data_IF_420081620417
#
_entry.id   IF_420081620417
#
_cell.length_a   1.000
_cell.length_b   1.000
_cell.length_c   1.000
_cell.angle_alpha   90.00
_cell.angle_beta   90.00
_cell.angle_gamma   90.00
#
_symmetry.space_group_name_H-M   'P 1'
#
loop_
_entity.id
_entity.type
_entity.pdbx_description
1 polymer ?
#
# COMPACT_ATOMS: atom_id res chain seq x y z
N UNK A 1 1.57 25.35 -7.17
CA UNK A 1 2.32 24.13 -7.06
C UNK A 1 1.58 22.60 -6.95
N UNK A 2 1.87 21.31 -7.71
CA UNK A 2 0.84 20.59 -7.53
C UNK A 2 1.07 19.82 -5.96
N UNK A 3 0.09 19.40 -5.34
CA UNK A 3 0.48 19.00 -4.72
C UNK A 3 0.91 17.54 -4.36
N UNK A 4 1.70 17.21 -3.34
CA UNK A 4 1.59 15.94 -2.89
C UNK A 4 1.27 15.39 -1.85
N UNK A 5 1.08 14.17 -2.42
CA UNK A 5 0.04 13.04 -1.67
C UNK A 5 1.00 11.99 -0.79
N UNK A 6 0.47 11.61 0.05
CA UNK A 6 0.99 10.60 0.79
C UNK A 6 -0.18 8.93 0.64
N UNK A 7 0.82 7.97 0.10
CA UNK A 7 -0.26 6.77 -0.35
C UNK A 7 0.62 5.70 0.65
N UNK A 8 -0.12 5.20 1.48
CA UNK A 8 -0.01 4.02 1.69
C UNK A 8 -0.46 2.76 1.02
N UNK A 9 0.64 1.58 0.71
CA UNK A 9 -0.20 0.97 -0.53
C UNK A 9 -0.03 -0.41 0.04
N UNK A 10 -1.06 -0.72 0.96
CA UNK A 10 -1.24 -1.74 1.93
C UNK A 10 -1.50 -2.96 0.84
N UNK A 11 -1.26 -4.21 1.64
CA UNK A 11 -1.51 -5.98 1.22
C UNK A 11 -2.82 -5.71 0.83
N UNK A 12 -3.87 -5.39 1.67
CA UNK A 12 -5.47 -5.56 1.28
C UNK A 12 -6.07 -4.32 1.24
N UNK A 13 -5.40 -3.91 2.05
CA UNK A 13 -6.30 -2.18 1.73
C UNK A 13 -5.16 -1.22 1.44
N UNK A 14 -5.75 -0.11 0.72
CA UNK A 14 -4.97 1.02 0.36
C UNK A 14 -5.46 2.29 0.50
N UNK A 15 -4.87 3.20 1.21
CA UNK A 15 -5.08 4.49 1.85
C UNK A 15 -4.49 5.86 0.61
N UNK A 16 -5.24 6.87 0.55
CA UNK A 16 -4.73 8.14 -0.12
C UNK A 16 -4.39 9.68 1.13
N UNK A 17 -3.67 10.21 1.61
CA UNK A 17 -3.87 11.52 2.37
C UNK A 17 -2.98 12.73 1.72
N UNK A 18 -3.46 13.73 2.07
CA UNK A 18 -2.66 15.41 1.78
C UNK A 18 -2.41 16.23 2.92
N UNK A 19 -1.96 16.77 3.00
CA UNK A 19 -1.29 17.73 3.78
C UNK A 19 -2.18 19.11 3.68
N UNK A 20 -2.88 19.46 4.38
CA UNK A 20 -4.48 20.85 4.16
C UNK A 20 -3.79 21.84 4.97
N UNK A 21 -4.30 22.87 5.10
CA UNK A 21 -4.06 24.16 6.32
C UNK A 21 -4.35 23.44 7.23
N UNK A 22 -5.63 22.72 7.61
CA UNK A 22 -5.44 21.81 8.72
C UNK A 22 -4.84 20.91 9.12
N UNK A 23 -4.09 20.55 8.43
CA UNK A 23 -3.35 19.64 9.15
C UNK A 23 -3.00 17.85 8.40
N UNK A 24 -2.77 17.19 8.18
CA UNK A 24 -3.18 15.82 7.73
C UNK A 24 -4.73 15.33 7.27
N UNK A 25 -4.89 15.20 6.36
CA UNK A 25 -6.21 14.35 6.04
C UNK A 25 -6.31 13.19 5.34
N UNK A 26 -6.62 12.42 5.56
CA UNK A 26 -7.53 10.99 4.86
C UNK A 26 -8.20 11.63 3.77
N UNK A 27 -7.74 11.34 3.02
CA UNK A 27 -8.83 11.41 1.34
C UNK A 27 -9.58 10.04 1.79
N UNK A 28 -11.33 10.58 1.43
CA UNK A 28 -12.08 9.39 1.56
C UNK A 28 -12.19 8.67 -0.61
N UNK A 29 -12.11 7.53 -0.63
CA UNK A 29 -12.61 6.98 -1.99
C UNK A 29 -13.91 7.77 -2.64
N UNK A 30 -14.37 7.56 -3.97
CA UNK A 30 -15.46 7.70 -4.80
C UNK A 30 -16.94 7.30 -3.75
N UNK A 31 -16.47 6.14 -3.49
CA UNK A 31 -17.20 5.29 -2.51
C UNK A 31 -17.61 6.05 -0.83
N UNK A 32 -16.68 7.44 -0.79
CA UNK A 32 -16.60 8.06 0.53
C UNK A 32 -15.85 6.98 1.80
N UNK A 33 -15.10 6.24 1.36
CA UNK A 33 -14.54 5.50 2.32
C UNK A 33 -13.23 5.63 2.42
N UNK A 34 -12.59 5.25 3.67
CA UNK A 34 -11.03 6.01 4.07
C UNK A 34 -10.29 5.14 3.34
N UNK A 35 -10.57 3.59 3.27
CA UNK A 35 -9.83 2.08 2.99
C UNK A 35 -10.41 2.31 1.37
N UNK A 36 -9.48 1.68 0.62
CA UNK A 36 -9.47 1.11 -0.99
C UNK A 36 -9.23 -0.30 -1.04
N UNK A 37 -10.03 -1.75 -0.97
CA UNK A 37 -9.47 -2.76 -1.12
C UNK A 37 -8.18 -2.53 -2.15
N UNK A 38 -7.15 -3.41 -1.57
CA UNK A 38 -6.61 -3.89 -2.94
C UNK A 38 -6.34 -4.86 -3.68
N UNK A 39 -7.44 -4.70 -4.35
CA UNK A 39 -7.51 -5.74 -5.06
C UNK A 39 -8.14 -5.14 -6.58
N UNK A 40 -7.34 -5.55 -7.74
CA UNK A 40 -8.14 -5.11 -8.99
C UNK A 40 -8.49 -6.34 -9.97
N UNK A 41 -9.72 -6.16 -11.30
CA UNK A 41 -10.54 -6.78 -11.98
C UNK A 41 -10.03 -6.10 -13.28
N UNK A 42 -9.71 -7.42 -14.32
CA UNK A 42 -9.69 -7.01 -15.62
C UNK A 42 -10.90 -8.03 -16.23
N UNK A 43 -11.64 -7.20 -16.87
CA UNK A 43 -12.62 -8.18 -17.77
C UNK A 43 -11.87 -8.43 -19.19
N UNK A 44 -12.79 -9.25 -20.00
CA UNK A 44 -12.18 -9.47 -21.05
C UNK A 44 -12.05 -8.99 -22.52
N UNK A 45 -12.99 -7.31 -21.95
CA UNK A 45 -13.03 -6.41 -22.91
C UNK A 45 -11.87 -5.44 -22.40
N UNK A 46 -11.25 -5.47 -21.28
CA UNK A 46 -9.92 -4.82 -21.18
C UNK A 46 -10.14 -3.39 -19.55
N UNK A 47 -11.64 -3.16 -19.86
CA UNK A 47 -12.23 -2.68 -18.20
C UNK A 47 -11.38 -2.82 -17.16
N UNK A 48 -11.23 -2.21 -16.44
CA UNK A 48 -10.05 -2.57 -15.13
C UNK A 48 -11.56 -1.41 -14.00
N UNK A 49 -11.27 -2.83 -13.02
CA UNK A 49 -12.27 -2.14 -11.65
C UNK A 49 -11.40 -2.32 -10.20
N UNK A 50 -10.99 -1.11 -9.86
CA UNK A 50 -10.45 -1.45 -8.57
C UNK A 50 -11.23 -1.38 -7.27
N UNK A 51 -10.71 -1.72 -6.40
CA UNK A 51 -11.38 -1.50 -4.68
C UNK A 51 -12.39 -2.85 -4.91
N UNK A 52 -13.62 -2.13 -4.35
CA UNK A 52 -14.98 -2.58 -4.06
C UNK A 52 -15.37 -3.77 -5.07
N UNK A 53 -15.61 -2.27 -6.18
CA UNK A 53 -16.32 -2.90 -7.36
C UNK A 53 -15.30 -4.46 -7.93
N UNK A 54 -13.61 -4.68 -7.67
CA UNK A 54 -12.84 -5.31 -8.18
C UNK A 54 -13.50 -6.45 -7.23
N UNK A 55 -13.53 -6.62 -5.86
CA UNK A 55 -13.77 -7.28 -4.82
C UNK A 55 -15.11 -7.82 -5.18
N UNK A 56 -15.84 -7.11 -5.13
CA UNK A 56 -17.41 -7.99 -5.59
C UNK A 56 -17.30 -9.02 -7.04
N UNK A 57 -16.44 -8.41 -8.09
CA UNK A 57 -16.42 -9.71 -8.76
C UNK A 57 -15.81 -10.91 -8.72
N UNK A 58 -14.77 -11.13 -7.61
CA UNK A 58 -14.55 -12.87 -7.21
C UNK A 58 -15.17 -13.43 -7.04
N UNK A 59 -16.58 -13.38 -6.90
CA UNK A 59 -17.57 -14.83 -6.69
C UNK A 59 -18.24 -14.83 -7.96
N UNK A 60 -18.26 -13.65 -8.77
CA UNK A 60 -18.80 -14.06 -10.48
C UNK A 60 -17.82 -14.47 -11.46
N UNK A 61 -16.57 -13.85 -11.17
CA UNK A 61 -15.56 -13.58 -12.36
C UNK A 61 -13.96 -13.61 -11.49
N UNK A 62 -13.27 -15.08 -11.11
CA UNK A 62 -12.81 -15.03 -10.24
C UNK A 62 -11.38 -15.24 -10.92
N UNK A 63 -11.28 -15.64 -12.24
CA UNK A 63 -10.07 -15.62 -12.99
C UNK A 63 -10.11 -13.88 -13.76
N UNK A 64 -10.89 -12.99 -13.05
CA UNK A 64 -10.65 -11.68 -13.48
C UNK A 64 -10.11 -11.31 -12.70
N UNK A 65 -9.66 -11.25 -11.25
CA UNK A 65 -9.09 -10.99 -10.17
C UNK A 65 -8.56 -11.45 -9.49
N UNK A 66 -7.36 -9.98 -9.28
CA UNK A 66 -5.93 -10.18 -8.22
C UNK A 66 -6.50 -9.46 -7.39
N UNK A 67 -5.44 -9.85 -6.26
CA UNK A 67 -5.57 -9.40 -4.75
C UNK A 67 -4.07 -9.79 -4.38
N UNK A 68 -3.68 -9.42 -2.89
CA UNK A 68 -2.44 -10.20 -2.20
C UNK A 68 -0.89 -9.70 -3.30
N UNK A 69 -1.50 -9.05 -4.59
CA UNK A 69 -0.06 -8.69 -5.44
C UNK A 69 1.74 -8.16 -4.80
N UNK A 70 1.27 -7.49 -3.80
CA UNK A 70 1.98 -6.55 -3.02
C UNK A 70 2.95 -7.66 -2.57
N UNK A 71 2.79 -8.61 -2.19
CA UNK A 71 3.98 -9.75 -1.92
C UNK A 71 4.54 -10.56 -3.01
N UNK A 72 4.39 -10.16 -4.21
CA UNK A 72 5.12 -10.29 -5.20
C UNK A 72 5.77 -9.59 -6.08
N UNK A 73 5.52 -8.08 -5.16
CA UNK A 73 6.32 -7.10 -5.89
C UNK A 73 8.01 -7.59 -5.69
N UNK A 74 8.50 -7.04 -7.20
CA UNK A 74 9.84 -6.98 -7.63
C UNK A 74 10.44 -8.62 -7.85
N UNK A 75 9.25 -9.37 -7.86
CA UNK A 75 9.29 -10.69 -8.36
C UNK A 75 8.96 -10.99 -9.95
N UNK A 76 9.48 -11.85 -10.52
CA UNK A 76 8.71 -12.44 -11.76
C UNK A 76 7.57 -12.94 -12.33
N UNK A 77 6.59 -12.99 -10.86
CA UNK A 77 5.50 -13.23 -10.83
C UNK A 77 4.54 -12.39 -11.33
N UNK A 78 3.64 -13.43 -12.79
CA UNK A 78 2.62 -12.83 -13.45
C UNK A 78 1.09 -13.17 -13.03
N UNK A 79 0.35 -12.15 -12.98
CA UNK A 79 -1.27 -12.69 -12.49
C UNK A 79 -2.29 -12.34 -14.09
N UNK A 80 -2.70 -13.66 -14.00
CA UNK A 80 -3.71 -14.08 -15.16
C UNK A 80 -4.87 -13.00 -15.29
N UNK A 81 -5.45 -12.24 -16.24
CA UNK A 81 -6.54 -11.57 -15.61
C UNK A 81 -7.53 -11.59 -16.93
N UNK A 82 -8.53 -12.53 -17.02
CA UNK A 82 -9.52 -12.79 -18.31
C UNK A 82 -8.28 -13.03 -19.55
N UNK A 83 -7.34 -14.04 -19.55
CA UNK A 83 -5.93 -14.38 -20.66
C UNK A 83 -5.33 -12.94 -20.96
N UNK A 84 -4.69 -11.88 -19.95
CA UNK A 84 -3.89 -11.21 -20.08
C UNK A 84 -3.10 -10.89 -18.97
N UNK A 85 -1.95 -11.13 -19.13
CA UNK A 85 -0.88 -10.98 -18.23
C UNK A 85 -0.43 -9.78 -17.39
N UNK A 86 -0.22 -9.95 -16.17
CA UNK A 86 0.20 -8.14 -15.50
C UNK A 86 1.40 -8.79 -14.51
N UNK A 87 2.04 -8.20 -14.51
CA UNK A 87 3.23 -7.90 -12.98
C UNK A 87 2.64 -7.30 -11.73
N UNK A 88 3.08 -7.98 -10.95
CA UNK A 88 2.95 -7.30 -9.38
C UNK A 88 2.67 -5.27 -9.50
N UNK A 89 3.79 -4.69 -10.25
CA UNK A 89 3.90 -3.19 -10.22
C UNK A 89 2.94 -2.43 -11.34
N UNK A 90 2.63 -3.58 -12.12
CA UNK A 90 1.17 -3.11 -13.12
C UNK A 90 0.14 -2.85 -12.42
N UNK A 91 -0.09 -3.93 -11.63
CA UNK A 91 -1.56 -4.30 -10.82
C UNK A 91 -1.68 -3.04 -9.75
N UNK A 92 -0.31 -2.84 -8.96
CA UNK A 92 -0.12 -1.60 -8.15
C UNK A 92 -0.19 -0.30 -8.82
N UNK A 93 0.02 0.16 -10.32
CA UNK A 93 -0.13 1.25 -10.74
C UNK A 93 -1.50 1.29 -11.05
N UNK A 94 -2.48 0.49 -11.34
CA UNK A 94 -4.00 0.56 -11.15
C UNK A 94 -4.73 1.54 -10.40
N UNK A 95 -4.51 0.75 -9.02
CA UNK A 95 -4.12 0.78 -7.42
C UNK A 95 -3.75 2.74 -7.32
N UNK A 96 -3.02 2.90 -7.22
CA UNK A 96 -1.97 4.14 -7.25
C UNK A 96 -2.80 5.22 -8.23
N UNK A 97 -3.00 4.69 -9.42
CA UNK A 97 -3.88 5.84 -10.03
C UNK A 97 -5.24 5.97 -10.00
N UNK A 98 -6.04 5.06 -9.85
CA UNK A 98 -7.24 5.02 -8.88
C UNK A 98 -6.94 5.97 -7.43
N UNK A 99 -5.83 5.99 -6.42
CA UNK A 99 -6.25 6.50 -5.22
C UNK A 99 -5.50 8.32 -5.90
N UNK A 100 -4.83 8.42 -7.18
CA UNK A 100 -4.66 9.45 -7.38
C UNK A 100 -5.79 10.53 -8.16
N UNK A 101 -6.80 9.58 -8.51
CA UNK A 101 -7.66 10.04 -9.26
C UNK A 101 -9.04 10.54 -8.14
N UNK A 102 -9.48 9.80 -7.16
CA UNK A 102 -10.08 10.06 -5.78
C UNK A 102 -9.07 11.37 -4.82
N UNK A 103 -7.68 11.59 -5.01
CA UNK A 103 -7.05 12.34 -4.69
C UNK A 103 -7.32 13.92 -5.60
N UNK A 104 -7.46 13.74 -6.88
CA UNK A 104 -7.49 14.74 -7.67
C UNK A 104 -9.20 15.27 -7.75
N UNK A 105 -9.83 14.58 -7.65
CA UNK A 105 -11.21 15.02 -7.17
C UNK A 105 -11.68 15.68 -5.93
N UNK A 106 -11.06 14.97 -4.91
CA UNK A 106 -11.07 15.90 -3.15
C UNK A 106 -10.08 16.93 -3.48
N UNK A 107 -9.15 17.26 -3.99
CA UNK A 107 -8.60 18.96 -3.95
C UNK A 107 -8.39 19.26 -5.09
N UNK A 108 -9.48 18.66 -5.80
CA UNK A 108 -9.95 20.01 -6.91
C UNK A 108 -8.78 20.23 -7.62
N UNK A 109 -7.53 19.80 -7.97
CA UNK A 109 -6.55 20.23 -8.50
C UNK A 109 -5.69 18.97 -8.68
N UNK A 110 -4.98 18.76 -10.20
CA UNK A 110 -3.80 17.91 -10.44
C UNK A 110 -2.93 17.20 -9.42
N UNK A 111 -2.59 16.32 -9.36
CA UNK A 111 -1.60 15.59 -8.46
C UNK A 111 -0.69 15.25 -9.53
N UNK A 112 0.65 15.20 -9.21
CA UNK A 112 1.80 15.16 -10.06
C UNK A 112 2.96 14.58 -9.07
N UNK A 113 2.96 14.51 -7.61
CA UNK A 113 3.87 13.85 -6.95
C UNK A 113 2.98 13.38 -6.02
N UNK A 114 3.98 11.95 -5.35
CA UNK A 114 3.74 11.06 -4.29
C UNK A 114 4.72 10.85 -3.16
N UNK A 115 4.66 10.57 -1.92
CA UNK A 115 5.46 10.19 -1.10
C UNK A 115 4.44 8.40 -0.77
N UNK A 116 5.30 7.28 -1.20
CA UNK A 116 4.78 6.40 -0.94
C UNK A 116 5.16 5.51 0.31
N UNK A 117 4.05 4.69 0.92
CA UNK A 117 4.88 3.81 2.23
C UNK A 117 5.17 2.52 1.74
N UNK A 118 6.43 1.65 2.46
CA UNK A 118 6.70 0.73 2.15
C UNK A 118 7.58 -0.34 3.23
N UNK A 119 6.72 -1.27 3.27
CA UNK A 119 7.30 -2.25 4.60
C UNK A 119 8.71 -2.31 4.55
N UNK A 120 9.46 -2.22 6.44
CA UNK A 120 10.85 -1.98 6.33
C UNK A 120 11.74 -3.25 6.19
N UNK A 121 11.08 -4.37 5.78
CA UNK A 121 11.71 -5.61 5.05
C UNK A 121 12.25 -5.42 4.08
N UNK A 122 11.05 -4.35 3.04
CA UNK A 122 11.28 -4.15 1.42
C UNK A 122 12.64 -4.17 0.97
N UNK A 123 13.34 -5.38 0.40
CA UNK A 123 14.80 -5.10 -0.37
C UNK A 123 14.68 -3.65 -1.86
N UNK A 124 15.90 -3.49 -2.03
CA UNK A 124 15.94 -3.04 -3.18
C UNK A 124 14.97 -2.91 -4.54
N UNK A 125 14.90 -3.99 -4.69
CA UNK A 125 14.34 -4.80 -5.85
C UNK A 125 12.47 -4.26 -5.70
N UNK A 126 12.07 -4.78 -4.74
CA UNK A 126 10.60 -4.20 -4.11
C UNK A 126 10.18 -2.73 -4.09
N UNK A 127 11.80 -2.15 -3.83
CA UNK A 127 11.38 -0.66 -3.72
C UNK A 127 11.38 0.00 -4.70
N UNK A 128 11.95 -0.81 -5.77
CA UNK A 128 12.25 -0.05 -7.65
C UNK A 128 11.10 -0.28 -8.16
N UNK A 129 10.31 -1.64 -7.99
CA UNK A 129 9.01 -2.53 -8.70
C UNK A 129 7.93 -1.09 -7.95
N UNK A 130 8.13 -0.83 -6.47
CA UNK A 130 6.96 -0.15 -5.87
C UNK A 130 6.84 1.28 -6.36
N UNK A 131 8.55 2.26 -7.38
CA UNK A 131 8.94 3.24 -7.55
C UNK A 131 8.02 3.46 -8.79
N UNK A 132 8.42 2.15 -9.66
CA UNK A 132 7.57 1.80 -10.95
C UNK A 132 6.12 1.89 -10.82
N UNK A 133 5.52 0.96 -10.17
CA UNK A 133 4.51 1.24 -9.98
C UNK A 133 3.86 2.75 -10.01
N UNK A 134 4.09 3.19 -9.44
CA UNK A 134 4.20 5.41 -9.33
C UNK A 134 4.32 6.00 -10.68
N UNK A 135 5.53 5.46 -11.35
CA UNK A 135 5.52 6.40 -12.40
C UNK A 135 4.63 5.80 -13.80
N UNK A 136 4.09 4.11 -13.17
CA UNK A 136 3.07 4.11 -14.27
C UNK A 136 1.88 4.63 -14.24
N UNK A 137 1.46 4.83 -12.61
CA UNK A 137 0.32 6.16 -12.28
C UNK A 137 0.12 7.09 -12.59
N UNK A 138 1.57 7.64 -13.19
CA UNK A 138 1.63 9.15 -14.08
C UNK A 138 2.33 9.94 -12.12
N UNK A 139 2.27 8.95 -11.61
CA UNK A 139 3.09 9.84 -10.32
C UNK A 139 4.59 10.16 -10.20
N UNK A 140 5.43 10.89 -9.92
CA UNK A 140 6.47 11.20 -9.59
C UNK A 140 6.80 10.67 -8.12
N UNK A 141 7.68 9.62 -7.68
CA UNK A 141 7.87 9.18 -6.68
C UNK A 141 9.08 9.34 -6.23
N UNK A 142 8.92 10.87 -5.60
CA UNK A 142 10.50 11.54 -4.39
C UNK A 142 10.60 10.91 -3.51
N UNK A 143 9.71 10.39 -2.72
CA UNK A 143 10.42 9.32 -2.06
C UNK A 143 9.38 8.45 -1.42
N UNK A 144 10.20 7.55 -0.50
CA UNK A 144 9.33 6.58 0.18
C UNK A 144 9.60 6.26 1.33
N UNK A 145 8.86 6.08 2.24
CA UNK A 145 8.78 5.87 3.70
C UNK A 145 8.88 4.44 3.89
N UNK A 146 9.63 4.25 5.08
CA UNK A 146 9.21 2.86 5.63
C UNK A 146 8.11 3.39 6.56
N UNK A 147 6.88 1.76 6.64
CA UNK A 147 6.00 2.15 7.17
C UNK A 147 5.97 2.42 8.86
N UNK A 148 7.10 1.51 9.82
CA UNK A 148 7.51 1.86 10.68
C UNK A 148 7.92 3.36 11.10
N UNK A 149 8.80 3.78 10.36
CA UNK A 149 8.99 5.53 10.24
C UNK A 149 7.67 6.28 10.48
N UNK A 150 6.64 6.05 8.92
CA UNK A 150 5.89 6.57 9.02
C UNK A 150 4.74 6.48 10.00
N UNK A 151 4.59 5.18 11.04
CA UNK A 151 4.02 5.22 12.09
C UNK A 151 4.58 5.86 13.23
N UNK A 152 5.51 6.23 12.96
CA UNK A 152 6.76 6.85 14.56
C UNK A 152 6.56 8.66 14.32
N UNK A 153 6.33 9.17 13.52
CA UNK A 153 6.01 10.29 12.73
C UNK A 153 4.54 10.46 13.32
N UNK A 154 3.39 9.48 12.68
CA UNK A 154 2.41 10.08 12.82
C UNK A 154 2.00 9.92 14.41
N UNK A 155 2.99 8.74 15.29
CA UNK A 155 2.49 9.50 16.91
C UNK A 155 3.53 10.11 17.34
N UNK A 156 3.85 10.70 16.70
CA UNK A 156 4.65 12.06 17.54
C UNK A 156 5.47 11.40 18.18
N UNK A 157 6.67 10.40 17.59
CA UNK A 157 7.74 9.62 18.69
C UNK A 157 9.12 10.59 18.50
N UNK A 158 8.90 11.40 17.44
CA UNK A 158 10.35 12.44 16.94
C UNK A 158 10.14 13.73 17.94
N UNK A 159 8.79 14.34 18.68
CA UNK A 159 9.24 15.02 19.60
C UNK A 159 9.20 15.11 21.08
N UNK A 160 9.73 13.76 21.02
CA UNK A 160 10.42 13.47 22.52
C UNK A 160 11.46 13.97 22.81
N UNK A 161 11.52 14.76 24.37
CA UNK A 161 12.97 15.65 24.42
C UNK A 161 13.69 14.38 24.75
N UNK A 162 13.88 13.08 24.84
CA UNK A 162 14.58 12.37 25.33
C UNK A 162 15.02 11.30 24.09
N UNK A 163 16.11 10.93 24.04
CA UNK A 163 16.99 9.70 23.58
C UNK A 163 15.51 8.07 23.87
N UNK A 164 15.39 7.13 22.70
CA UNK A 164 13.85 6.66 23.19
C UNK A 164 14.32 5.15 22.17
N UNK A 165 13.99 4.36 22.43
CA UNK A 165 14.17 3.25 21.44
C UNK A 165 12.58 2.51 21.55
N UNK A 166 12.20 2.45 20.18
CA UNK A 166 10.91 1.83 20.08
C UNK A 166 10.56 0.43 19.39
N UNK A 167 10.00 -0.18 20.06
CA UNK A 167 9.27 -1.44 19.41
C UNK A 167 8.03 -1.09 18.38
N UNK A 168 8.02 -1.59 17.12
CA UNK A 168 7.42 -1.52 15.94
C UNK A 168 6.58 -2.88 15.86
N UNK A 169 5.47 -3.23 15.87
CA UNK A 169 4.84 -4.59 15.84
C UNK A 169 3.88 -4.37 14.35
N UNK A 170 4.29 -4.33 13.31
CA UNK A 170 3.14 -4.06 12.14
C UNK A 170 2.56 -5.94 11.61
N UNK A 171 1.38 -6.39 12.36
CA UNK A 171 1.03 -7.05 11.74
C UNK A 171 -0.41 -6.90 10.52
N UNK A 172 0.08 -7.00 9.50
CA UNK A 172 -1.02 -6.28 8.31
C UNK A 172 -1.54 -7.71 7.69
N UNK A 173 -2.54 -7.73 6.78
CA UNK A 173 -3.48 -8.59 6.55
C UNK A 173 -2.74 -9.77 5.55
N UNK A 174 -1.18 -9.18 4.91
CA UNK A 174 -0.61 -10.32 4.58
C UNK A 174 0.97 -9.99 4.51
N UNK A 175 1.52 -9.21 5.47
CA UNK A 175 2.78 -8.69 5.66
C UNK A 175 2.69 -8.99 7.43
N UNK A 176 4.47 -9.49 7.75
CA UNK A 176 4.46 -9.36 9.40
C UNK A 176 5.51 -8.37 9.65
N UNK A 177 6.07 -7.57 9.60
CA UNK A 177 7.10 -7.01 10.12
C UNK A 177 7.44 -6.03 11.75
N UNK A 178 8.69 -6.32 11.88
CA UNK A 178 8.64 -5.80 13.74
C UNK A 178 9.84 -5.16 13.58
N UNK A 179 10.17 -4.11 13.74
CA UNK A 179 10.95 -2.77 13.96
C UNK A 179 11.47 -2.13 14.92
N UNK A 180 12.90 -2.23 14.99
CA UNK A 180 13.27 -1.44 16.19
C UNK A 180 14.05 -0.06 15.71
N UNK A 181 13.30 1.03 16.07
CA UNK A 181 13.36 2.17 15.87
C UNK A 181 14.01 3.02 17.08
N UNK A 182 14.95 3.58 16.75
CA UNK A 182 15.73 4.66 17.76
C UNK A 182 15.59 6.47 17.24
N UNK A 183 15.42 7.13 17.85
CA UNK A 183 15.53 8.25 18.64
C UNK A 183 16.44 9.02 19.29
N UNK A 184 17.74 9.18 18.51
CA UNK A 184 19.00 9.80 19.12
C UNK A 184 19.37 11.04 18.30
N UNK A 185 19.27 12.07 19.12
CA UNK A 185 19.63 13.78 18.99
C UNK A 185 18.34 14.25 18.02
N UNK A 186 16.93 13.75 17.93
CA UNK A 186 15.88 14.06 16.50
C UNK A 186 16.14 13.94 15.19
N UNK A 187 17.01 12.49 15.17
CA UNK A 187 17.68 11.42 14.63
C UNK A 187 16.12 10.35 14.24
N UNK A 188 15.36 10.12 13.40
CA UNK A 188 15.39 8.93 13.67
C UNK A 188 15.66 7.53 12.99
N UNK A 189 16.14 6.69 13.29
CA UNK A 189 17.03 5.75 12.58
C UNK A 189 16.25 4.04 13.00
N UNK A 190 15.79 3.43 11.59
CA UNK A 190 15.85 2.12 11.90
C UNK A 190 16.63 1.35 12.04
N UNK A 191 17.05 1.08 13.43
CA UNK A 191 18.31 -0.11 14.02
C UNK A 191 18.55 -1.66 13.35
N UNK A 192 16.98 -2.21 13.79
CA UNK A 192 17.03 -3.63 12.99
C UNK A 192 15.10 -3.60 13.00
N UNK A 193 15.47 -4.65 11.83
CA UNK A 193 13.88 -4.99 11.38
C UNK A 193 14.04 -6.73 10.97
N UNK A 194 13.18 -7.20 11.05
CA UNK A 194 12.87 -9.05 11.00
C UNK A 194 11.42 -8.70 10.69
N UNK A 195 11.05 -10.00 9.74
CA UNK A 195 9.78 -9.92 9.46
C UNK A 195 9.11 -11.18 8.48
N UNK A 196 8.29 -11.42 8.12
CA UNK A 196 7.36 -12.36 6.91
C UNK A 196 6.44 -11.76 5.69
N UNK A 197 6.99 -11.80 4.79
CA UNK A 197 6.12 -10.96 3.27
C UNK A 197 4.92 -11.77 3.29
N UNK A 198 4.76 -13.25 3.59
CA UNK A 198 4.18 -13.94 3.64
C UNK A 198 3.23 -14.23 4.88
N UNK A 199 3.59 -13.90 5.78
CA UNK A 199 2.80 -14.05 7.15
C UNK A 199 1.53 -12.85 7.01
N UNK A 200 0.12 -12.80 7.67
CA UNK A 200 -1.14 -11.98 7.70
C UNK A 200 -1.98 -12.39 7.95
N UNK A 201 -2.89 -11.32 8.49
CA UNK A 201 -4.56 -11.55 8.92
C UNK A 201 -4.97 -12.76 8.09
N UNK A 202 -4.76 -12.51 6.35
CA UNK A 202 -5.41 -13.24 5.51
C UNK A 202 -5.17 -15.06 5.74
N UNK A 203 -3.61 -15.21 5.86
CA UNK A 203 -2.83 -16.76 6.24
C UNK A 203 -3.75 -17.16 7.51
N UNK A 204 -4.08 -16.44 8.19
CA UNK A 204 -4.78 -17.07 9.73
C UNK A 204 -6.18 -16.98 9.49
N UNK A 205 -6.65 -16.74 8.27
CA UNK A 205 -7.83 -16.76 8.00
C UNK A 205 -7.70 -18.23 7.39
N UNK A 206 -7.11 -18.06 6.34
CA UNK A 206 -6.96 -19.33 5.40
C UNK A 206 -7.15 -20.61 6.29
N UNK A 207 -5.88 -20.31 7.11
CA UNK A 207 -5.82 -21.54 8.04
C UNK A 207 -7.14 -22.22 8.95
N UNK A 208 -7.76 -21.26 9.54
CA UNK A 208 -8.77 -21.61 9.75
C UNK A 208 -10.59 -21.46 9.26
N UNK A 209 -10.34 -21.54 8.00
CA UNK A 209 -11.45 -22.28 6.72
C UNK A 209 -10.65 -23.27 6.29
N UNK A 210 -9.54 -23.56 6.48
CA UNK A 210 -8.79 -24.87 6.34
C UNK A 210 -9.36 -26.29 7.29
N UNK A 211 -9.51 -25.82 8.40
CA UNK A 211 -9.54 -26.13 9.62
C UNK A 211 -11.52 -26.89 9.30
N UNK A 212 -12.25 -25.31 8.90
CA UNK A 212 -14.13 -26.24 8.67
C UNK A 212 -14.16 -26.95 7.63
N UNK A 213 -13.49 -27.54 6.86
CA UNK A 213 -13.15 -28.08 6.02
C UNK A 213 -12.79 -29.78 5.97
N UNK A 214 -12.78 -30.15 7.54
CA UNK A 214 -12.15 -31.22 7.85
C UNK A 214 -13.65 -32.24 8.46
#
# INVERSE_FOLDING_TARGET
MSKIIGIDLGTTNSLVAAFTEEGPVIIPNRLGKHLTPSVVSVDENGNVYVGETAQERRNLYPDSVAQAFKRSMGTDRTYDLSGKKFRPEELSSMILRYLKEDAEAYLGEEVTEAVISVPAYFDDKRRKATKRAGELAGLKVERMISEPTAAAVAYGLYEKEKDTRFLVFDLGGGTFDVSILELYHNILEVRAVAGDNYLGGEDFTEVMLSLIHI
#
